data_IF_730600677300
#
_entry.id   IF_730600677300
#
_cell.length_a   1.000
_cell.length_b   1.000
_cell.length_c   1.000
_cell.angle_alpha   90.00
_cell.angle_beta   90.00
_cell.angle_gamma   90.00
#
_symmetry.space_group_name_H-M   'P 1'
#
loop_
_entity.id
_entity.type
_entity.pdbx_description
1 polymer ?
#
# COMPACT_ATOMS: atom_id res chain seq x y z
N UNK A 1 42.43 48.57 3.26
CA UNK A 1 41.30 48.53 4.33
C UNK A 1 40.27 47.77 2.35
N UNK A 2 40.16 46.56 2.80
CA UNK A 2 39.11 45.59 2.14
C UNK A 2 39.15 44.09 2.22
N UNK A 3 39.43 43.71 3.51
CA UNK A 3 39.06 41.93 3.30
C UNK A 3 37.66 41.94 4.03
N UNK A 4 36.62 41.80 3.43
CA UNK A 4 35.19 40.99 4.26
C UNK A 4 33.92 41.03 3.19
N UNK A 5 34.16 39.90 2.08
CA UNK A 5 32.43 39.68 1.86
C UNK A 5 32.57 38.68 1.09
N UNK A 6 32.65 37.46 0.98
CA UNK A 6 32.91 36.18 0.68
C UNK A 6 32.38 34.75 1.14
N UNK A 7 32.91 35.19 2.86
CA UNK A 7 32.29 33.73 3.48
C UNK A 7 30.27 33.49 3.95
N UNK A 8 29.58 35.08 3.42
CA UNK A 8 28.15 34.23 4.21
C UNK A 8 26.94 33.72 3.32
N UNK A 9 27.71 33.28 1.75
CA UNK A 9 26.67 32.89 0.97
C UNK A 9 26.54 30.84 0.89
N UNK A 10 27.76 30.68 1.67
CA UNK A 10 27.81 29.31 1.30
C UNK A 10 27.42 28.79 2.92
N UNK A 11 27.20 29.53 3.71
CA UNK A 11 26.82 28.85 5.25
C UNK A 11 24.83 28.95 5.08
N UNK A 12 24.58 29.99 3.93
CA UNK A 12 22.87 30.18 3.98
C UNK A 12 22.41 28.89 3.23
N UNK A 13 22.77 27.84 2.68
CA UNK A 13 22.74 27.19 1.73
C UNK A 13 23.07 25.47 2.73
N UNK A 14 24.22 25.61 3.37
CA UNK A 14 24.39 24.30 4.38
C UNK A 14 23.58 24.21 5.47
N UNK A 15 22.57 25.58 6.08
CA UNK A 15 21.77 25.84 6.72
C UNK A 15 20.63 25.23 6.15
N UNK A 16 19.99 25.33 5.08
CA UNK A 16 18.93 25.06 4.72
C UNK A 16 18.56 23.20 4.69
N UNK A 17 19.80 23.25 3.53
CA UNK A 17 19.89 21.35 3.17
C UNK A 17 19.61 20.59 5.07
N UNK A 18 20.47 21.37 6.15
CA UNK A 18 20.78 20.63 7.29
C UNK A 18 19.08 20.91 8.25
N UNK A 19 18.25 21.90 7.86
CA UNK A 19 17.04 22.15 8.13
C UNK A 19 16.05 21.25 7.67
N UNK A 20 16.12 21.49 6.21
CA UNK A 20 15.44 20.31 5.96
C UNK A 20 15.75 18.45 5.63
N UNK A 21 16.70 18.28 6.02
CA UNK A 21 17.77 16.79 6.57
C UNK A 21 16.72 16.39 7.76
N UNK A 22 16.69 17.63 8.80
CA UNK A 22 16.11 17.49 10.00
C UNK A 22 14.52 17.53 10.35
N UNK A 23 14.41 18.02 9.18
CA UNK A 23 12.27 18.38 9.58
C UNK A 23 12.27 17.12 8.51
N UNK A 24 12.44 16.76 7.58
CA UNK A 24 12.61 15.10 6.92
C UNK A 24 12.93 14.41 8.04
N UNK A 25 13.85 13.97 8.65
CA UNK A 25 14.14 13.10 9.96
C UNK A 25 13.23 13.01 11.18
N UNK A 26 12.49 14.44 11.28
CA UNK A 26 11.32 14.59 11.98
C UNK A 26 10.06 14.20 11.84
N UNK A 27 9.84 14.55 10.30
CA UNK A 27 8.49 14.62 9.94
C UNK A 27 8.33 13.80 9.18
N UNK A 28 9.13 13.01 8.68
CA UNK A 28 9.31 12.06 7.29
C UNK A 28 9.11 10.72 7.44
N UNK A 29 8.15 10.06 6.39
CA UNK A 29 8.38 8.50 6.32
C UNK A 29 9.23 8.37 5.31
N UNK A 30 10.33 7.17 5.60
CA UNK A 30 11.28 6.55 4.78
C UNK A 30 10.89 5.70 4.38
N UNK A 31 11.01 4.73 2.79
CA UNK A 31 10.31 4.12 2.57
C UNK A 31 11.52 3.59 1.67
N UNK A 32 12.01 2.13 2.08
CA UNK A 32 13.15 1.33 2.03
C UNK A 32 12.57 -0.38 1.05
N UNK A 33 12.82 -0.19 0.26
CA UNK A 33 12.99 -1.33 -0.73
C UNK A 33 13.97 -2.27 -0.47
N UNK A 34 13.38 -3.49 0.30
CA UNK A 34 13.72 -4.60 1.05
C UNK A 34 13.21 -5.83 0.85
N UNK A 35 13.69 -7.14 -0.10
CA UNK A 35 13.79 -8.47 0.16
C UNK A 35 13.89 -9.02 1.20
N UNK A 36 15.46 -9.28 1.42
CA UNK A 36 15.94 -10.15 1.85
C UNK A 36 16.23 -9.99 3.49
N UNK A 37 16.02 -10.76 4.21
CA UNK A 37 16.18 -10.74 6.17
C UNK A 37 17.14 -9.97 6.14
N UNK A 38 18.61 -10.44 5.36
CA UNK A 38 20.08 -9.62 5.81
C UNK A 38 19.60 -8.22 5.75
N UNK A 39 18.69 -7.09 4.73
CA UNK A 39 18.75 -6.15 4.27
C UNK A 39 17.85 -5.33 4.81
N UNK A 40 16.76 -5.86 5.41
CA UNK A 40 15.64 -5.57 6.26
C UNK A 40 16.68 -5.72 7.69
N UNK A 41 17.04 -6.60 8.25
CA UNK A 41 18.16 -6.33 9.27
C UNK A 41 19.01 -5.53 9.15
N UNK A 42 19.49 -4.54 8.54
CA UNK A 42 20.01 -3.30 7.81
C UNK A 42 19.46 -2.38 8.14
N UNK A 43 18.19 -2.06 7.38
CA UNK A 43 17.12 -0.75 7.30
C UNK A 43 16.77 -0.69 8.60
N UNK A 44 16.58 -1.84 9.76
CA UNK A 44 16.02 -2.02 11.19
C UNK A 44 17.46 -0.92 11.65
N UNK A 45 18.42 -1.72 11.97
CA UNK A 45 19.73 -0.98 12.12
C UNK A 45 19.82 0.14 11.97
N UNK A 46 20.20 0.79 10.53
CA UNK A 46 20.01 2.18 10.13
C UNK A 46 19.07 3.05 10.72
N UNK A 47 17.54 2.51 10.67
CA UNK A 47 16.28 3.80 11.58
C UNK A 47 16.95 4.22 12.90
N UNK A 48 16.81 2.77 13.65
CA UNK A 48 17.57 2.77 14.80
C UNK A 48 18.53 3.69 15.23
N UNK A 49 19.80 3.63 14.30
CA UNK A 49 20.79 4.53 14.94
C UNK A 49 20.49 6.49 14.54
N UNK A 50 20.01 6.04 13.47
CA UNK A 50 19.67 7.69 12.91
C UNK A 50 18.11 8.37 13.44
N UNK A 51 17.29 7.61 14.09
CA UNK A 51 15.73 7.95 14.50
C UNK A 51 14.92 8.64 13.56
N UNK A 52 15.24 7.29 12.56
CA UNK A 52 14.25 7.81 11.40
C UNK A 52 13.01 7.16 11.21
N UNK A 53 11.70 7.46 11.38
CA UNK A 53 10.47 6.81 10.77
C UNK A 53 10.51 5.87 9.92
N UNK A 54 10.87 4.83 9.69
CA UNK A 54 10.90 3.74 8.40
C UNK A 54 9.64 2.93 8.41
N UNK A 55 9.75 2.83 6.70
CA UNK A 55 8.19 1.66 6.21
C UNK A 55 9.69 0.75 5.24
N UNK A 56 9.32 -0.64 5.33
CA UNK A 56 9.71 -1.13 4.16
C UNK A 56 8.82 -1.57 3.60
N UNK A 57 9.04 -1.88 2.31
CA UNK A 57 8.59 -2.33 0.82
C UNK A 57 8.94 -3.16 0.35
N UNK A 58 8.15 -4.79 -0.15
CA UNK A 58 8.66 -5.93 -0.87
C UNK A 58 8.86 -6.95 0.07
N UNK A 59 9.40 -6.65 0.99
CA UNK A 59 9.60 -7.62 2.58
C UNK A 59 9.67 -8.84 2.25
N UNK A 60 10.03 -9.56 1.79
CA UNK A 60 9.62 -10.94 0.97
C UNK A 60 9.80 -11.75 1.99
N UNK A 61 11.08 -11.58 2.97
CA UNK A 61 11.52 -12.39 4.19
C UNK A 61 11.40 -11.64 5.44
N UNK A 62 10.45 -10.87 5.42
CA UNK A 62 10.26 -10.19 6.76
C UNK A 62 10.30 -10.99 7.72
N UNK A 63 9.09 -12.02 7.35
CA UNK A 63 8.69 -13.02 8.42
C UNK A 63 9.79 -13.62 9.16
N UNK A 64 11.17 -13.88 8.65
CA UNK A 64 11.93 -14.22 9.50
C UNK A 64 12.72 -13.26 10.49
N UNK A 65 11.88 -12.01 10.30
CA UNK A 65 12.25 -10.68 11.23
C UNK A 65 11.33 -10.51 12.15
N UNK A 66 10.14 -11.19 12.26
CA UNK A 66 8.74 -10.53 12.59
C UNK A 66 8.73 -9.85 13.70
N UNK A 67 9.35 -10.56 14.89
CA UNK A 67 9.68 -10.21 16.20
C UNK A 67 10.60 -8.70 16.50
N UNK A 68 11.54 -8.47 15.69
CA UNK A 68 12.03 -7.47 15.47
C UNK A 68 11.77 -6.38 15.16
N UNK A 69 10.85 -6.39 13.71
CA UNK A 69 10.45 -5.84 13.28
C UNK A 69 8.95 -4.87 14.06
N UNK A 70 8.35 -5.25 14.77
CA UNK A 70 7.59 -5.59 16.08
C UNK A 70 7.91 -4.43 17.26
N UNK A 71 9.26 -5.19 17.72
CA UNK A 71 10.02 -4.65 18.47
C UNK A 71 10.60 -2.75 17.87
N UNK A 72 10.54 -2.78 16.66
CA UNK A 72 11.20 -1.85 16.21
C UNK A 72 9.96 -0.83 15.61
N UNK A 73 8.77 -1.26 15.98
CA UNK A 73 7.53 -0.75 15.12
C UNK A 73 7.54 0.10 13.61
N UNK A 74 8.59 -1.22 13.21
CA UNK A 74 8.51 -1.14 11.68
C UNK A 74 7.82 -1.50 10.69
N UNK A 75 6.87 -0.68 9.86
CA UNK A 75 5.68 -1.26 9.09
C UNK A 75 6.26 -1.62 7.74
N UNK A 76 5.57 -2.63 7.23
CA UNK A 76 5.86 -3.28 6.18
C UNK A 76 4.89 -3.12 5.09
N UNK A 77 5.01 -2.83 3.67
CA UNK A 77 4.36 -3.07 2.28
C UNK A 77 4.02 -4.38 1.69
N UNK A 78 3.60 -5.52 2.01
CA UNK A 78 3.83 -6.82 1.11
C UNK A 78 2.89 -6.87 -0.29
N UNK A 79 2.71 -7.45 -1.00
CA UNK A 79 1.87 -7.91 -1.96
C UNK A 79 1.60 -9.74 -1.66
N UNK A 80 0.35 -9.58 -1.00
CA UNK A 80 0.21 -10.38 -0.52
C UNK A 80 -0.37 -11.78 -1.61
N UNK A 81 0.31 -11.66 -3.06
CA UNK A 81 0.10 -13.04 -3.87
C UNK A 81 1.32 -13.11 -4.30
N UNK A 82 2.64 -12.84 -3.91
CA UNK A 82 4.04 -13.52 -3.73
C UNK A 82 4.50 -14.65 -3.49
N UNK A 83 4.54 -15.66 -3.81
CA UNK A 83 4.57 -16.61 -3.76
C UNK A 83 5.57 -18.07 -4.32
N UNK A 84 6.58 -16.82 -5.28
CA UNK A 84 7.26 -17.54 -6.03
C UNK A 84 8.83 -16.49 -6.01
N UNK A 85 9.87 -17.01 -5.65
CA UNK A 85 11.04 -15.77 -6.13
C UNK A 85 10.92 -14.96 -7.63
N UNK A 86 10.99 -14.19 -7.86
CA UNK A 86 11.61 -13.40 -8.70
C UNK A 86 12.82 -13.20 -9.13
N UNK A 87 13.93 -13.26 -8.33
CA UNK A 87 15.56 -13.10 -8.34
C UNK A 87 15.86 -13.88 -7.08
N UNK A 88 17.32 -13.46 -6.64
CA UNK A 88 17.63 -14.05 -5.35
C UNK A 88 17.51 -13.61 -4.27
N UNK A 89 17.34 -12.21 -4.23
CA UNK A 89 16.67 -11.58 -3.04
C UNK A 89 15.40 -12.04 -2.45
N UNK A 90 14.66 -12.75 -3.26
CA UNK A 90 12.64 -13.11 -2.85
C UNK A 90 12.54 -14.86 -2.78
N UNK A 91 14.03 -15.34 -2.66
CA UNK A 91 13.92 -16.70 -1.83
C UNK A 91 12.71 -17.42 -1.10
N UNK A 92 12.91 -16.78 0.03
CA UNK A 92 12.07 -17.19 0.97
C UNK A 92 10.58 -16.23 0.96
N UNK A 93 9.67 -15.60 -0.34
CA UNK A 93 8.66 -15.61 -0.96
C UNK A 93 7.76 -16.55 -0.42
N UNK A 94 6.90 -15.97 0.19
CA UNK A 94 5.93 -17.45 0.68
C UNK A 94 3.91 -16.22 1.13
N UNK A 95 3.16 -17.01 1.13
CA UNK A 95 1.67 -16.66 0.99
C UNK A 95 1.10 -16.23 2.46
N UNK A 96 1.65 -16.98 3.32
CA UNK A 96 1.56 -16.53 4.56
C UNK A 96 2.45 -15.72 5.52
N UNK A 97 3.48 -15.13 4.44
CA UNK A 97 4.67 -13.55 5.30
C UNK A 97 3.31 -12.50 6.04
N UNK A 98 2.50 -12.15 5.41
CA UNK A 98 1.61 -11.06 6.27
C UNK A 98 0.86 -11.98 7.37
N UNK A 99 0.35 -12.84 7.03
CA UNK A 99 -0.25 -13.76 8.75
C UNK A 99 0.61 -13.86 9.67
N UNK A 100 2.25 -14.24 9.64
CA UNK A 100 3.29 -14.19 10.20
C UNK A 100 3.30 -13.04 11.07
N UNK A 101 4.03 -12.06 9.98
CA UNK A 101 3.90 -10.61 10.26
C UNK A 101 2.76 -9.61 10.96
N UNK A 102 1.57 -10.06 10.33
CA UNK A 102 0.39 -9.86 11.81
C UNK A 102 0.32 -10.27 13.06
N UNK A 103 0.59 -11.50 12.96
CA UNK A 103 0.13 -12.10 14.35
C UNK A 103 1.33 -12.03 14.96
N UNK A 104 2.70 -11.47 14.75
CA UNK A 104 3.74 -11.35 15.09
C UNK A 104 3.54 -9.71 16.20
N UNK A 105 2.30 -8.63 15.31
CA UNK A 105 2.32 -7.38 15.74
C UNK A 105 2.92 -6.40 14.45
N UNK A 106 3.04 -6.67 13.86
CA UNK A 106 4.09 -5.92 12.95
C UNK A 106 2.77 -5.19 12.06
N UNK A 107 2.79 -4.11 12.09
CA UNK A 107 1.90 -3.38 11.13
C UNK A 107 2.20 -3.78 9.26
N UNK A 108 1.13 -4.05 9.34
CA UNK A 108 1.05 -4.72 7.78
C UNK A 108 0.32 -3.90 6.90
N UNK A 109 0.54 -3.56 5.47
CA UNK A 109 -0.30 -2.77 4.40
C UNK A 109 0.32 -3.82 2.85
N UNK A 110 -0.74 -3.85 2.48
CA UNK A 110 -0.55 -4.06 0.66
C UNK A 110 -0.28 -3.60 -0.49
N UNK A 111 0.70 -3.96 -1.37
CA UNK A 111 0.61 -2.75 -2.41
C UNK A 111 -0.11 -4.35 -3.26
N UNK A 112 0.12 -3.97 -5.26
CA UNK A 112 0.19 -4.46 -6.10
C UNK A 112 1.57 -4.47 -6.95
N UNK A 113 2.83 -3.70 -6.61
CA UNK A 113 3.82 -3.72 -7.01
C UNK A 113 3.61 -2.53 -8.71
N UNK A 114 2.80 -2.83 -9.84
CA UNK A 114 2.54 -2.15 -10.49
C UNK A 114 1.41 -1.56 -10.58
N UNK A 115 1.22 -0.28 -11.02
CA UNK A 115 -0.27 0.13 -11.13
C UNK A 115 -1.46 0.00 -11.82
N UNK A 116 -1.02 -1.06 -13.01
CA UNK A 116 -1.87 -1.59 -13.45
C UNK A 116 -2.92 -2.73 -12.79
N UNK A 117 -2.13 -3.00 -12.02
CA UNK A 117 -2.62 -4.19 -11.07
C UNK A 117 -3.11 -3.97 -9.80
N UNK A 118 -3.34 -2.45 -9.70
CA UNK A 118 -3.94 -1.93 -8.62
C UNK A 118 -5.44 -2.53 -7.39
N UNK A 119 -6.23 -3.09 -8.63
CA UNK A 119 -7.25 -4.27 -8.56
C UNK A 119 -6.76 -5.14 -7.78
N UNK A 120 -5.80 -5.22 -7.61
CA UNK A 120 -5.29 -7.12 -7.23
C UNK A 120 -5.24 -6.54 -5.74
N UNK A 121 -5.41 -5.85 -5.34
CA UNK A 121 -4.89 -5.22 -3.95
C UNK A 121 -5.86 -6.32 -3.23
N UNK A 122 -7.11 -6.21 -2.59
CA UNK A 122 -8.01 -6.84 -2.63
C UNK A 122 -8.03 -8.99 -2.32
N UNK A 123 -7.23 -9.20 -3.85
CA UNK A 123 -7.05 -10.22 -3.82
C UNK A 123 -6.01 -10.69 -2.81
N UNK A 124 -5.00 -9.92 -2.50
CA UNK A 124 -4.11 -10.20 -1.91
C UNK A 124 -4.00 -10.07 -0.97
N UNK A 125 -5.19 -9.24 -0.12
CA UNK A 125 -5.38 -9.33 1.08
C UNK A 125 -6.50 -10.16 1.46
N UNK A 126 -7.30 -10.89 0.59
CA UNK A 126 -8.16 -11.94 0.89
C UNK A 126 -7.28 -13.39 0.83
N UNK A 127 -6.11 -13.30 0.02
CA UNK A 127 -5.46 -14.65 0.11
C UNK A 127 -4.44 -14.54 1.38
N UNK A 128 -3.80 -13.51 2.20
CA UNK A 128 -3.70 -13.48 3.54
C UNK A 128 -4.32 -13.46 4.38
N UNK A 129 -5.65 -13.48 4.29
CA UNK A 129 -6.88 -13.93 5.45
C UNK A 129 -7.09 -15.43 4.88
N UNK A 130 -6.71 -15.75 3.87
CA UNK A 130 -7.17 -17.75 3.82
C UNK A 130 -5.51 -18.18 3.94
N UNK A 131 -4.93 -17.93 4.16
CA UNK A 131 -3.64 -18.21 4.44
C UNK A 131 -3.37 -17.98 6.77
N UNK A 132 -4.26 -17.35 6.97
CA UNK A 132 -3.88 -16.97 8.75
C UNK A 132 -4.20 -15.55 9.16
N UNK A 133 -4.01 -14.36 7.66
CA UNK A 133 -4.13 -13.20 8.80
C UNK A 133 -5.31 -12.93 9.39
N UNK A 134 -5.70 -12.11 10.53
CA UNK A 134 -6.98 -12.18 10.98
C UNK A 134 -7.49 -11.14 10.04
N UNK A 135 -9.12 -11.55 9.54
CA UNK A 135 -9.85 -10.27 8.34
C UNK A 135 -9.97 -9.01 8.66
N UNK A 136 -9.86 -8.58 9.90
CA UNK A 136 -10.18 -7.37 10.20
C UNK A 136 -9.09 -6.44 9.95
N UNK A 137 -8.01 -6.54 10.38
CA UNK A 137 -6.91 -6.91 9.94
C UNK A 137 -6.60 -6.63 8.78
N UNK A 138 -6.89 -7.51 8.04
CA UNK A 138 -6.75 -7.45 6.70
C UNK A 138 -7.29 -6.43 5.66
N UNK A 139 -8.62 -5.85 6.18
CA UNK A 139 -9.37 -4.43 5.98
C UNK A 139 -8.43 -3.78 6.08
N UNK A 140 -8.20 -3.49 7.31
CA UNK A 140 -7.26 -2.12 8.08
C UNK A 140 -6.05 -2.02 6.94
N UNK A 141 -5.30 -2.83 6.83
CA UNK A 141 -4.18 -3.04 6.25
C UNK A 141 -4.43 -2.57 4.59
N UNK A 142 -5.30 -2.30 4.07
CA UNK A 142 -5.98 -1.46 2.75
C UNK A 142 -6.61 -0.45 2.61
N UNK A 143 -6.97 -0.03 4.25
CA UNK A 143 -7.80 1.32 4.04
C UNK A 143 -7.32 2.34 5.45
N UNK A 144 -7.76 1.79 6.88
CA UNK A 144 -6.91 2.90 7.69
C UNK A 144 -5.46 2.82 8.33
N UNK A 145 -4.59 1.52 7.77
CA UNK A 145 -3.36 1.52 8.50
C UNK A 145 -2.33 2.34 7.17
N UNK A 146 -2.87 1.97 6.11
CA UNK A 146 -1.78 3.48 5.16
C UNK A 146 -2.04 4.67 5.49
N UNK A 147 -3.54 5.05 5.39
CA UNK A 147 -3.37 6.53 5.95
C UNK A 147 -3.31 7.05 7.19
N UNK A 148 -3.28 5.83 8.43
CA UNK A 148 -1.89 6.23 9.63
C UNK A 148 -0.92 6.35 9.84
N UNK A 149 0.11 5.24 9.09
CA UNK A 149 1.22 5.50 8.55
C UNK A 149 1.61 6.62 8.00
N UNK A 150 0.93 7.21 6.96
CA UNK A 150 1.44 7.90 6.09
C UNK A 150 0.99 9.35 6.36
N UNK A 151 0.13 9.55 7.81
CA UNK A 151 -0.31 10.68 7.89
C UNK A 151 -1.33 11.40 7.00
N UNK A 152 -2.20 10.62 6.61
CA UNK A 152 -3.45 10.79 5.69
C UNK A 152 -4.67 11.44 6.68
N UNK A 153 -5.80 11.73 5.81
CA UNK A 153 -6.85 11.42 6.72
C UNK A 153 -7.39 10.20 6.67
N UNK A 154 -8.25 10.21 8.33
CA UNK A 154 -8.67 8.65 8.28
C UNK A 154 -9.90 8.40 7.38
N UNK A 155 -9.08 7.19 7.17
CA UNK A 155 -10.03 6.12 6.24
C UNK A 155 -11.56 5.45 6.88
N UNK A 156 -11.24 5.59 8.12
CA UNK A 156 -12.39 4.43 9.06
C UNK A 156 -14.06 4.89 8.94
N UNK A 157 -14.97 4.72 9.12
CA UNK A 157 -16.06 4.54 8.73
C UNK A 157 -16.81 5.02 10.09
N UNK A 158 -16.72 6.85 10.26
CA UNK A 158 -16.79 7.17 11.44
C UNK A 158 -17.51 8.18 11.33
N UNK A 159 -18.39 9.19 12.29
CA UNK A 159 -18.85 10.15 12.31
C UNK A 159 -17.88 11.33 12.08
N UNK A 160 -17.82 12.29 11.23
CA UNK A 160 -16.72 13.51 11.23
C UNK A 160 -15.86 12.90 10.63
N UNK A 161 -15.72 11.92 9.60
CA UNK A 161 -14.79 11.44 8.67
C UNK A 161 -15.14 11.48 7.48
N UNK A 162 -14.69 11.73 6.20
CA UNK A 162 -14.88 11.86 4.80
C UNK A 162 -16.06 10.25 4.72
N UNK A 163 -16.93 11.08 3.87
CA UNK A 163 -17.56 9.75 3.07
C UNK A 163 -17.53 9.33 2.24
N UNK A 164 -16.52 8.67 2.13
CA UNK A 164 -15.85 7.95 1.31
C UNK A 164 -15.89 6.40 1.59
N UNK A 165 -17.14 5.68 0.75
CA UNK A 165 -17.85 4.45 0.54
C UNK A 165 -17.93 3.33 -0.13
N UNK A 166 -17.64 2.58 -0.45
CA UNK A 166 -17.73 1.21 -1.48
C UNK A 166 -18.70 0.39 -0.83
N UNK A 167 -20.18 0.09 -1.65
CA UNK A 167 -21.06 -1.02 -1.19
C UNK A 167 -20.84 -2.01 -2.04
N UNK A 168 -20.61 -3.24 -1.77
CA UNK A 168 -20.13 -4.62 -1.98
C UNK A 168 -21.46 -5.84 -2.38
N UNK A 169 -21.25 -6.67 -3.44
CA UNK A 169 -22.27 -7.22 -3.58
C UNK A 169 -22.25 -8.33 -2.57
N UNK A 170 -20.85 -8.51 -1.63
CA UNK A 170 -20.60 -9.30 -0.97
C UNK A 170 -19.62 -9.09 -0.31
N UNK A 171 -18.69 -10.21 0.37
CA UNK A 171 -17.43 -9.70 1.23
C UNK A 171 -16.36 -9.20 0.29
N UNK A 172 -15.81 -7.95 0.87
CA UNK A 172 -14.65 -7.40 -0.10
C UNK A 172 -13.72 -7.61 -0.54
N UNK A 173 -13.17 -9.07 0.50
CA UNK A 173 -12.11 -9.94 0.30
C UNK A 173 -12.29 -10.97 -0.89
N UNK A 174 -13.69 -11.18 -1.18
CA UNK A 174 -13.80 -11.87 -2.09
C UNK A 174 -13.66 -11.58 -3.23
N UNK A 175 -13.24 -12.72 -4.63
CA UNK A 175 -12.60 -12.43 -5.51
C UNK A 175 -13.77 -12.24 -6.66
N UNK A 176 -14.65 -12.90 -6.12
CA UNK A 176 -16.43 -12.64 -6.70
C UNK A 176 -17.22 -11.42 -6.72
N UNK A 177 -16.66 -11.19 -5.03
CA UNK A 177 -17.41 -9.51 -4.75
C UNK A 177 -17.07 -8.65 -6.36
N UNK A 178 -18.07 -7.66 -6.46
CA UNK A 178 -18.14 -6.58 -7.06
C UNK A 178 -18.38 -5.33 -6.30
N UNK A 179 -18.34 -4.01 -6.66
CA UNK A 179 -18.88 -2.95 -6.43
C UNK A 179 -20.29 -2.98 -6.96
N UNK A 180 -21.12 -2.53 -5.97
CA UNK A 180 -22.54 -2.45 -6.95
C UNK A 180 -22.43 -0.62 -6.42
N UNK A 181 -22.61 0.16 -5.80
CA UNK A 181 -22.38 1.45 -5.71
C UNK A 181 -20.74 2.34 -5.01
N UNK A 182 -20.21 3.41 -5.07
CA UNK A 182 -18.85 3.99 -4.89
C UNK A 182 -19.45 5.00 -3.98
N UNK A 183 -19.27 5.90 -3.10
CA UNK A 183 -19.46 7.03 -2.30
C UNK A 183 -18.11 7.72 -2.17
N UNK A 184 -18.03 9.26 -2.80
CA UNK A 184 -16.91 9.86 -2.80
C UNK A 184 -17.25 11.19 -2.29
N UNK A 185 -16.51 11.58 -0.92
CA UNK A 185 -16.76 12.56 -0.44
C UNK A 185 -18.69 12.97 -0.28
N UNK A 186 -19.13 11.67 -0.19
CA UNK A 186 -20.41 12.17 0.07
C UNK A 186 -21.06 11.85 -1.18
N UNK A 187 -20.87 12.15 -2.48
CA UNK A 187 -21.22 12.24 -3.44
C UNK A 187 -21.46 10.51 -4.28
N UNK A 188 -22.41 9.77 -4.63
CA UNK A 188 -22.42 9.09 -5.35
C UNK A 188 -21.36 9.12 -6.68
N UNK A 189 -20.75 8.11 -7.49
CA UNK A 189 -19.75 7.88 -8.03
C UNK A 189 -20.23 7.44 -9.24
N UNK A 190 -20.27 7.47 -10.36
CA UNK A 190 -20.89 6.37 -11.42
C UNK A 190 -19.84 5.37 -11.73
N UNK A 191 -20.95 4.22 -12.03
CA UNK A 191 -19.86 3.05 -11.65
C UNK A 191 -20.09 2.33 -13.83
N UNK A 192 -19.95 3.20 -14.32
CA UNK A 192 -19.92 3.47 -15.73
C UNK A 192 -18.58 3.22 -16.25
N UNK A 193 -18.32 2.17 -16.61
CA UNK A 193 -16.98 2.01 -16.87
C UNK A 193 -16.63 1.34 -18.70
N UNK A 194 -15.65 1.78 -19.22
CA UNK A 194 -14.95 1.36 -20.41
C UNK A 194 -15.47 -0.22 -21.16
N UNK A 195 -15.50 -0.84 -19.76
CA UNK A 195 -16.37 -2.34 -19.79
C UNK A 195 -18.00 -2.20 -20.10
N UNK A 196 -18.57 -1.78 -19.23
CA UNK A 196 -19.92 -1.15 -19.50
C UNK A 196 -20.86 -0.84 -20.78
N UNK A 197 -19.82 0.25 -21.33
CA UNK A 197 -19.94 0.72 -22.60
C UNK A 197 -19.47 -0.18 -23.69
N UNK A 198 -18.88 -0.58 -23.37
CA UNK A 198 -18.17 -1.65 -25.06
C UNK A 198 -19.69 -2.75 -24.63
N UNK A 199 -19.22 -3.59 -23.19
CA UNK A 199 -21.00 -4.50 -23.48
C UNK A 199 -22.14 -3.97 -24.25
N UNK A 200 -22.56 -2.65 -23.67
CA UNK A 200 -23.49 -1.95 -23.76
C UNK A 200 -23.78 -2.09 -25.90
N UNK A 201 -22.43 -1.56 -26.02
CA UNK A 201 -22.40 -1.35 -27.96
C UNK A 201 -22.69 -2.41 -28.67
N UNK A 202 -21.63 -3.74 -28.13
CA UNK A 202 -21.39 -5.14 -28.48
C UNK A 202 -22.74 -5.90 -28.46
N UNK A 203 -23.53 -5.59 -27.30
CA UNK A 203 -24.45 -7.28 -27.32
C UNK A 203 -25.62 -6.76 -28.02
N UNK A 204 -25.61 -7.93 -28.64
CA UNK A 204 -26.87 -7.63 -29.58
C UNK A 204 -28.40 -7.54 -29.31
N UNK A 205 -29.17 -6.84 -29.15
CA UNK A 205 -30.67 -6.51 -28.68
C UNK A 205 -31.34 -8.06 -29.48
N UNK A 206 -30.88 -8.68 -30.76
CA UNK A 206 -31.62 -9.69 -31.03
C UNK A 206 -30.20 -10.88 -30.84
N UNK A 207 -30.24 -12.15 -30.80
CA UNK A 207 -29.10 -13.02 -30.02
C UNK A 207 -29.32 -14.05 -31.22
N UNK A 208 -29.88 -13.89 -32.70
CA UNK A 208 -29.88 -14.61 -33.76
C UNK A 208 -29.08 -13.50 -34.91
N UNK A 209 -28.73 -12.26 -34.72
CA UNK A 209 -28.25 -11.19 -36.13
C UNK A 209 -26.54 -11.36 -35.64
N UNK A 210 -26.30 -11.16 -36.77
CA UNK A 210 -24.39 -11.15 -36.90
C UNK A 210 -23.84 -10.00 -36.01
N UNK A 211 -22.38 -9.89 -36.35
CA UNK A 211 -21.82 -8.40 -36.13
C UNK A 211 -22.22 -7.18 -36.64
N UNK A 212 -22.87 -7.24 -37.23
CA UNK A 212 -23.39 -6.15 -38.45
C UNK A 212 -24.81 -5.11 -37.69
N UNK A 213 -25.23 -5.76 -36.60
CA UNK A 213 -26.34 -5.58 -36.15
C UNK A 213 -26.42 -5.13 -34.44
N UNK A 214 -24.60 -4.28 -34.19
CA UNK A 214 -24.57 -3.66 -33.10
C UNK A 214 -25.14 -2.56 -32.51
N UNK A 215 -25.35 -2.39 -31.28
CA UNK A 215 -26.37 -0.93 -30.82
C UNK A 215 -25.64 -0.25 -31.49
N UNK A 216 -26.44 0.58 -31.96
CA UNK A 216 -26.20 1.95 -32.66
C UNK A 216 -26.18 3.33 -32.17
#
# INVERSE_FOLDING_TARGET
>A
MCIHTWVFTHHRALMRTQTATKRLKSDGVFVFAANRAADIKQVIGFSDEHDINAVIVGAREAWMLADELADSDIAVIVNGLDNLPADFDSLGSRLDNAALLSNAGVTVMFTSDETHNARKIRQGAGTAVAYGMNYDLALQAMTTTPAEVFGSRSRALAVGNSADLVVWSGDPLEVTSYATAVVIEGELSSMESRQSKLLERYLPEDAGMGRAYINR
#
